data_IF_076630310272
#
_entry.id   IF_076630310272
#
_cell.length_a   1.000
_cell.length_b   1.000
_cell.length_c   1.000
_cell.angle_alpha   90.00
_cell.angle_beta   90.00
_cell.angle_gamma   90.00
#
_symmetry.space_group_name_H-M   'P 1'
#
loop_
_entity.id
_entity.type
_entity.pdbx_description
1 polymer ?
#
# COMPACT_ATOMS: atom_id res chain seq x y z
N UNK A 1 -54.79 49.97 -8.37
CA UNK A 1 -54.13 51.16 -7.43
C UNK A 1 -52.97 51.44 -8.14
N UNK A 2 -52.11 52.92 -7.77
CA UNK A 2 -51.07 53.26 -8.57
C UNK A 2 -51.07 54.89 -7.75
N UNK A 3 -49.98 54.87 -7.58
CA UNK A 3 -48.41 54.57 -7.77
C UNK A 3 -47.57 54.40 -6.64
N UNK A 4 -46.36 53.97 -6.34
CA UNK A 4 -45.33 54.68 -6.61
C UNK A 4 -44.24 55.95 -5.70
N UNK A 5 -43.27 55.68 -4.93
CA UNK A 5 -42.53 57.12 -5.67
C UNK A 5 -41.10 57.19 -4.32
N UNK A 6 -40.23 57.44 -4.40
CA UNK A 6 -39.16 57.16 -3.78
C UNK A 6 -38.43 58.79 -3.21
N UNK A 7 -37.88 58.24 -1.73
CA UNK A 7 -36.52 59.39 -1.41
C UNK A 7 -35.85 58.24 0.07
N UNK A 8 -34.97 58.46 -0.04
CA UNK A 8 -33.43 59.40 -0.04
C UNK A 8 -32.66 60.61 0.76
N UNK A 9 -31.48 60.62 1.31
CA UNK A 9 -30.89 61.78 1.76
C UNK A 9 -30.64 61.58 3.37
N UNK A 10 -29.81 60.84 3.96
CA UNK A 10 -28.48 61.84 4.25
C UNK A 10 -28.44 63.05 5.49
N UNK A 11 -28.00 62.84 6.28
CA UNK A 11 -26.48 62.89 6.32
C UNK A 11 -25.97 62.65 7.84
N UNK A 12 -24.81 62.49 8.56
CA UNK A 12 -24.19 62.62 9.89
C UNK A 12 -22.81 61.59 10.36
N UNK A 13 -21.62 62.51 9.56
CA UNK A 13 -20.08 61.74 10.18
C UNK A 13 -20.03 62.85 11.10
N UNK A 14 -18.86 62.86 12.09
CA UNK A 14 -17.49 63.09 12.01
C UNK A 14 -16.82 62.29 13.09
N UNK A 15 -15.34 61.76 12.66
CA UNK A 15 -14.47 62.04 12.98
C UNK A 15 -13.91 62.68 14.53
N UNK A 16 -12.43 62.22 15.43
CA UNK A 16 -11.59 61.53 14.75
C UNK A 16 -10.98 60.68 15.81
N UNK A 17 -9.66 60.25 15.87
CA UNK A 17 -8.67 59.88 15.37
C UNK A 17 -8.23 58.20 15.68
N UNK A 18 -7.16 57.92 14.76
CA UNK A 18 -5.77 56.65 15.63
C UNK A 18 -5.12 56.11 14.80
N UNK A 19 -4.29 56.30 13.81
CA UNK A 19 -3.55 55.56 13.07
C UNK A 19 -2.21 54.98 13.63
N UNK A 20 -1.80 54.11 13.38
CA UNK A 20 -0.52 53.75 13.61
C UNK A 20 0.15 52.75 12.41
N UNK A 21 1.20 52.83 11.70
CA UNK A 21 2.33 52.24 10.46
C UNK A 21 2.97 51.33 10.92
N UNK A 22 3.04 51.09 9.93
CA UNK A 22 3.83 49.20 9.02
C UNK A 22 5.17 49.70 9.44
N UNK A 23 5.80 48.86 10.16
CA UNK A 23 7.49 49.17 10.16
C UNK A 23 7.91 48.20 8.71
N UNK A 24 8.51 48.89 7.47
CA UNK A 24 9.90 47.95 6.72
C UNK A 24 10.94 48.32 7.78
N UNK A 25 11.62 46.94 7.54
CA UNK A 25 12.88 47.04 8.10
C UNK A 25 13.50 46.50 6.39
N UNK A 26 14.99 47.16 6.35
CA UNK A 26 15.84 47.48 5.24
C UNK A 26 16.80 46.48 5.11
N UNK A 27 17.21 45.75 4.20
CA UNK A 27 18.58 45.09 4.52
C UNK A 27 19.86 45.60 4.25
N UNK A 28 19.68 46.27 4.66
CA UNK A 28 21.45 47.02 4.79
C UNK A 28 22.06 47.77 5.88
N UNK A 29 21.46 47.95 6.95
CA UNK A 29 21.96 47.88 8.19
C UNK A 29 23.41 46.76 8.74
N UNK A 30 24.55 46.52 7.65
CA UNK A 30 25.70 46.20 8.42
C UNK A 30 25.76 44.74 8.83
N UNK A 31 27.16 43.83 8.27
CA UNK A 31 27.73 44.53 8.30
C UNK A 31 29.13 43.42 7.92
N UNK A 32 30.02 43.59 7.11
CA UNK A 32 30.77 41.67 6.96
C UNK A 32 32.35 41.92 7.33
N UNK A 33 32.16 40.89 8.56
CA UNK A 33 33.96 40.66 8.44
C UNK A 33 33.99 38.94 9.03
N UNK A 34 34.20 38.37 8.38
CA UNK A 34 34.88 36.87 8.19
C UNK A 34 36.05 36.51 8.66
N UNK A 35 37.02 35.84 9.16
CA UNK A 35 38.55 35.13 9.15
C UNK A 35 38.72 33.94 9.66
N UNK A 36 39.78 33.08 9.58
CA UNK A 36 39.73 31.96 9.25
C UNK A 36 40.91 31.22 10.60
N UNK A 37 40.59 29.86 11.03
CA UNK A 37 41.51 29.17 11.69
C UNK A 37 41.26 27.76 11.66
N UNK A 38 41.32 27.06 11.54
CA UNK A 38 41.96 26.03 10.86
C UNK A 38 43.70 25.54 11.38
N UNK A 39 43.36 23.95 11.58
CA UNK A 39 44.27 23.15 11.96
C UNK A 39 44.69 22.87 13.12
N UNK A 40 44.93 21.06 13.17
CA UNK A 40 45.75 19.88 14.14
C UNK A 40 45.25 20.18 15.78
N UNK A 41 44.36 19.00 15.97
CA UNK A 41 45.26 17.54 16.40
C UNK A 41 44.95 16.44 16.29
N UNK A 42 45.29 15.21 16.54
CA UNK A 42 45.35 13.48 16.47
C UNK A 42 45.62 13.23 17.26
N UNK A 43 44.63 12.47 18.65
CA UNK A 43 45.04 11.47 19.50
C UNK A 43 43.93 11.90 20.66
N UNK A 44 43.28 10.64 21.77
CA UNK A 44 43.50 9.24 21.54
C UNK A 44 42.90 9.00 22.40
N UNK A 45 42.73 7.07 22.12
CA UNK A 45 41.27 6.66 22.38
C UNK A 45 41.52 6.13 24.06
N UNK A 46 40.10 6.93 25.10
CA UNK A 46 40.11 5.85 25.85
C UNK A 46 38.73 5.47 26.75
N UNK A 47 38.99 4.47 27.29
CA UNK A 47 37.61 4.06 28.18
C UNK A 47 37.84 4.29 29.57
N UNK A 48 37.13 4.15 30.23
CA UNK A 48 36.23 3.84 31.40
C UNK A 48 35.97 4.76 32.59
N UNK A 49 34.41 4.20 33.27
CA UNK A 49 33.86 4.30 34.71
C UNK A 49 34.12 5.69 35.32
N UNK A 50 32.45 6.04 35.22
CA UNK A 50 32.09 6.43 36.30
C UNK A 50 32.14 7.93 36.25
N UNK A 51 31.58 9.56 37.17
CA UNK A 51 29.95 9.49 37.82
C UNK A 51 30.09 10.59 37.72
N UNK A 52 28.86 11.65 38.27
CA UNK A 52 27.71 10.75 39.53
C UNK A 52 26.32 11.49 39.25
N UNK A 53 25.48 10.68 39.53
CA UNK A 53 23.75 11.41 40.65
C UNK A 53 23.78 12.87 40.47
N UNK A 54 22.35 13.04 39.24
CA UNK A 54 21.62 13.45 39.95
C UNK A 54 19.82 12.97 39.45
N UNK A 55 18.78 12.34 40.61
CA UNK A 55 17.80 11.61 40.20
C UNK A 55 16.54 12.57 40.22
N UNK A 56 15.35 12.67 39.53
CA UNK A 56 14.20 12.72 39.18
C UNK A 56 13.36 12.20 38.55
N UNK A 57 12.36 11.13 38.57
CA UNK A 57 11.15 10.46 38.27
C UNK A 57 12.16 9.32 36.87
N UNK A 58 12.36 8.08 37.18
CA UNK A 58 11.27 6.71 37.41
C UNK A 58 10.70 7.01 36.32
N UNK A 59 11.20 5.61 35.60
CA UNK A 59 11.25 4.49 35.84
C UNK A 59 11.71 3.65 34.65
N UNK A 60 12.65 2.81 34.59
CA UNK A 60 13.03 2.14 33.41
C UNK A 60 12.98 0.52 33.93
N UNK A 61 12.65 -0.42 33.04
CA UNK A 61 12.86 -1.99 33.87
C UNK A 61 14.17 -2.18 33.73
N UNK A 62 14.52 -2.91 34.46
CA UNK A 62 15.78 -4.11 34.49
C UNK A 62 15.09 -5.47 34.72
N UNK A 63 16.13 -6.12 33.77
CA UNK A 63 16.38 -7.55 33.63
C UNK A 63 16.77 -8.14 34.65
N UNK A 64 16.36 -8.73 35.91
CA UNK A 64 16.81 -9.39 36.63
C UNK A 64 16.65 -11.11 36.48
N UNK A 65 17.31 -11.82 35.78
CA UNK A 65 17.03 -13.36 36.12
C UNK A 65 17.21 -13.63 37.59
N UNK A 66 16.35 -14.67 38.20
CA UNK A 66 16.42 -15.17 39.32
C UNK A 66 15.89 -16.82 39.25
N UNK A 67 16.68 -17.81 39.54
CA UNK A 67 16.53 -19.46 39.18
C UNK A 67 15.88 -19.74 40.64
N UNK A 68 15.02 -20.02 40.84
CA UNK A 68 14.63 -21.13 41.86
C UNK A 68 13.03 -21.89 41.53
N UNK A 69 13.34 -22.82 42.01
CA UNK A 69 12.66 -24.57 41.92
C UNK A 69 11.85 -25.26 42.61
N UNK A 70 11.11 -26.13 42.31
CA UNK A 70 10.47 -26.99 43.34
C UNK A 70 9.47 -26.48 44.05
N UNK A 71 7.78 -26.81 43.26
CA UNK A 71 7.10 -27.19 44.06
C UNK A 71 5.68 -26.68 45.50
N UNK A 72 4.73 -26.72 45.24
CA UNK A 72 3.54 -27.04 45.79
C UNK A 72 2.31 -27.38 44.91
N UNK A 73 1.68 -28.04 45.25
CA UNK A 73 0.18 -28.79 44.79
C UNK A 73 -0.99 -27.64 45.02
N UNK A 74 -2.12 -27.38 44.32
CA UNK A 74 -2.99 -26.78 44.27
C UNK A 74 -3.99 -27.92 43.83
N UNK A 75 -5.34 -28.28 44.05
CA UNK A 75 -5.98 -29.00 43.10
C UNK A 75 -7.50 -28.24 43.07
N UNK A 76 -7.46 -27.53 42.23
CA UNK A 76 -8.64 -27.15 41.36
C UNK A 76 -9.28 -26.76 39.69
N UNK A 77 -10.12 -27.46 39.77
CA UNK A 77 -10.99 -28.24 38.56
C UNK A 77 -11.13 -26.93 37.81
N UNK A 78 -10.64 -26.30 36.93
CA UNK A 78 -11.49 -25.25 35.96
C UNK A 78 -11.64 -25.49 34.85
N UNK A 79 -12.89 -25.71 33.98
CA UNK A 79 -13.08 -26.40 32.73
C UNK A 79 -12.29 -25.18 31.69
N UNK A 80 -10.90 -25.78 30.95
CA UNK A 80 -10.62 -25.16 30.24
C UNK A 80 -11.03 -24.67 28.35
N UNK A 81 -11.88 -24.06 28.30
CA UNK A 81 -12.30 -23.68 26.98
C UNK A 81 -12.21 -21.62 26.94
N UNK A 82 -10.79 -21.36 27.05
CA UNK A 82 -10.71 -20.27 26.14
C UNK A 82 -9.83 -20.09 25.54
N UNK A 83 -9.50 -19.50 24.27
CA UNK A 83 -8.89 -19.73 23.56
C UNK A 83 -8.24 -18.02 23.11
N UNK A 84 -7.63 -17.49 24.46
CA UNK A 84 -7.43 -15.83 24.09
C UNK A 84 -5.94 -16.18 23.96
N UNK A 85 -6.07 -16.45 22.43
CA UNK A 85 -5.02 -16.33 21.24
C UNK A 85 -4.80 -14.55 21.12
N UNK A 86 -4.03 -13.99 21.78
CA UNK A 86 -3.89 -12.11 21.53
C UNK A 86 -2.88 -11.84 20.26
N UNK A 87 -3.72 -12.17 18.88
CA UNK A 87 -2.75 -12.00 17.92
C UNK A 87 -2.07 -10.71 17.84
N UNK A 88 -1.15 -10.46 18.35
CA UNK A 88 -0.21 -9.57 17.84
C UNK A 88 0.65 -9.72 15.78
N UNK A 89 0.93 -9.04 15.21
CA UNK A 89 1.39 -9.23 13.62
C UNK A 89 2.63 -9.61 13.66
N UNK A 90 3.40 -10.10 14.81
CA UNK A 90 4.81 -10.85 15.22
C UNK A 90 4.21 -12.26 14.84
N UNK A 91 2.82 -12.68 15.76
CA UNK A 91 2.39 -14.13 16.14
C UNK A 91 2.37 -15.34 14.92
N UNK A 92 1.63 -14.89 14.19
CA UNK A 92 1.28 -15.81 12.84
C UNK A 92 2.13 -16.18 11.82
N UNK A 93 3.56 -15.19 11.62
CA UNK A 93 4.45 -15.06 10.79
C UNK A 93 5.90 -16.40 11.89
N UNK A 94 5.63 -15.75 13.40
CA UNK A 94 6.49 -16.85 14.28
C UNK A 94 6.61 -18.05 14.38
N UNK A 95 5.42 -18.36 14.67
CA UNK A 95 4.23 -19.73 14.65
C UNK A 95 4.63 -20.34 13.29
N UNK A 96 5.35 -19.99 12.47
CA UNK A 96 4.86 -20.84 11.14
C UNK A 96 6.81 -21.32 10.16
N UNK A 97 7.74 -20.57 10.91
CA UNK A 97 9.03 -20.68 10.74
C UNK A 97 9.32 -19.97 9.41
N UNK A 98 8.57 -19.75 8.21
CA UNK A 98 8.78 -19.16 7.35
C UNK A 98 9.07 -17.45 7.34
N UNK A 99 10.65 -17.41 7.15
CA UNK A 99 10.64 -15.92 7.34
C UNK A 99 10.49 -15.02 5.99
N UNK A 100 10.33 -16.06 4.79
CA UNK A 100 10.00 -14.93 3.82
C UNK A 100 8.79 -15.49 3.22
N UNK A 101 8.88 -14.02 2.33
CA UNK A 101 7.10 -14.04 1.61
C UNK A 101 7.08 -15.73 0.71
N UNK A 102 5.78 -15.96 0.40
CA UNK A 102 5.61 -16.76 -0.61
C UNK A 102 5.40 -16.51 -2.02
N UNK A 103 6.49 -16.97 -2.75
CA UNK A 103 6.73 -16.62 -4.23
C UNK A 103 5.25 -15.98 -4.96
N UNK A 104 4.46 -17.18 -5.14
CA UNK A 104 2.78 -16.94 -5.42
C UNK A 104 2.21 -15.57 -4.87
N UNK A 105 2.37 -15.43 -3.15
CA UNK A 105 1.86 -13.77 -3.04
C UNK A 105 2.62 -12.56 -3.61
N UNK A 106 3.79 -12.73 -3.53
CA UNK A 106 4.60 -11.97 -4.30
C UNK A 106 4.07 -11.40 -6.01
N UNK A 107 3.86 -12.54 -6.39
CA UNK A 107 3.27 -12.41 -8.02
C UNK A 107 1.66 -11.71 -7.78
N UNK A 108 0.88 -12.03 -6.87
CA UNK A 108 -0.39 -11.83 -6.66
C UNK A 108 -0.59 -10.05 -6.38
N UNK A 109 0.53 -10.28 -5.17
CA UNK A 109 0.57 -8.83 -5.08
C UNK A 109 0.87 -7.44 -5.75
N UNK A 110 2.13 -8.32 -6.83
CA UNK A 110 2.81 -7.11 -7.93
C UNK A 110 1.56 -6.94 -8.77
N UNK A 111 0.61 -8.28 -9.07
CA UNK A 111 -0.60 -8.14 -10.27
C UNK A 111 -1.72 -6.90 -9.58
N UNK A 112 -1.71 -6.58 -8.42
CA UNK A 112 -2.55 -5.66 -7.68
C UNK A 112 -1.58 -4.29 -7.78
N UNK A 113 -0.41 -4.53 -7.05
CA UNK A 113 -0.07 -2.87 -6.83
C UNK A 113 1.58 -2.52 -7.63
N UNK A 114 2.13 -3.57 -8.60
CA UNK A 114 3.13 -2.95 -9.34
C UNK A 114 2.93 -2.65 -10.25
N UNK A 115 4.17 -1.53 -10.89
CA UNK A 115 4.09 -1.35 -12.50
C UNK A 115 5.66 -1.54 -12.75
N UNK A 116 5.26 -2.29 -14.06
CA UNK A 116 6.76 -2.44 -14.96
C UNK A 116 6.80 -1.46 -16.00
N UNK A 117 7.70 -0.38 -15.84
CA UNK A 117 7.77 0.63 -16.39
C UNK A 117 9.25 1.12 -17.13
N UNK A 118 8.62 1.94 -18.49
CA UNK A 118 9.77 2.37 -19.00
C UNK A 118 9.54 3.79 -19.72
N UNK A 119 10.39 4.66 -19.13
CA UNK A 119 10.60 6.50 -19.24
C UNK A 119 10.95 6.35 -20.33
N UNK A 120 11.00 7.29 -21.47
CA UNK A 120 12.16 7.86 -22.43
C UNK A 120 12.20 9.09 -22.47
N UNK A 121 13.22 10.16 -22.22
CA UNK A 121 13.21 11.29 -22.10
C UNK A 121 14.51 11.80 -22.54
N UNK A 122 14.32 12.91 -22.84
CA UNK A 122 15.59 14.26 -23.53
C UNK A 122 16.87 14.46 -22.65
N UNK A 123 17.98 13.87 -23.51
CA UNK A 123 19.38 14.02 -22.41
C UNK A 123 20.69 14.30 -23.95
N UNK A 124 20.42 15.42 -23.83
CA UNK A 124 21.30 16.43 -24.93
C UNK A 124 22.98 15.75 -24.94
N UNK A 125 23.08 15.34 -23.96
CA UNK A 125 24.67 14.51 -23.67
C UNK A 125 24.77 12.83 -23.87
N UNK A 126 23.83 12.54 -24.38
CA UNK A 126 23.85 11.20 -25.19
C UNK A 126 23.96 10.97 -26.59
N UNK A 127 24.34 10.19 -27.25
CA UNK A 127 24.57 10.13 -28.73
C UNK A 127 23.01 10.17 -29.15
N UNK A 128 22.10 9.33 -29.06
CA UNK A 128 20.91 9.29 -29.43
C UNK A 128 19.47 10.92 -29.03
N UNK A 129 20.29 11.60 -28.28
CA UNK A 129 19.46 12.61 -27.53
C UNK A 129 18.91 12.25 -26.71
N UNK A 130 18.49 11.04 -26.41
CA UNK A 130 17.54 10.22 -25.45
C UNK A 130 17.99 9.10 -24.27
N UNK A 131 17.87 9.35 -22.94
CA UNK A 131 18.18 8.55 -21.68
C UNK A 131 16.50 7.74 -22.11
N UNK A 132 16.93 6.20 -22.24
CA UNK A 132 15.70 4.99 -21.80
C UNK A 132 16.33 4.70 -20.17
N UNK A 133 14.92 4.51 -19.62
CA UNK A 133 15.06 4.08 -17.94
C UNK A 133 14.23 3.16 -17.50
N UNK A 134 14.57 1.95 -17.33
CA UNK A 134 13.48 0.75 -16.83
C UNK A 134 13.28 0.78 -15.59
N UNK A 135 12.14 0.73 -15.03
CA UNK A 135 11.83 -0.10 -13.38
C UNK A 135 10.65 -0.73 -13.20
N UNK A 136 11.14 -1.46 -12.44
CA UNK A 136 9.71 -2.64 -11.68
C UNK A 136 9.76 -1.38 -10.42
N UNK A 137 8.79 -1.32 -9.87
CA UNK A 137 7.94 -0.79 -8.51
C UNK A 137 7.00 -1.03 -8.07
N UNK A 138 6.72 -1.08 -6.99
CA UNK A 138 5.34 -1.09 -6.12
C UNK A 138 4.88 0.65 -5.28
N UNK A 139 3.90 0.76 -5.41
CA UNK A 139 3.98 2.63 -5.06
C UNK A 139 2.37 2.20 -4.08
N UNK A 140 2.73 2.26 -2.45
CA UNK A 140 1.64 2.60 -1.24
C UNK A 140 1.37 3.56 -0.88
N UNK A 141 0.63 3.52 0.14
CA UNK A 141 0.38 4.47 1.37
C UNK A 141 1.42 4.43 2.33
N UNK A 142 1.81 5.74 2.39
CA UNK A 142 3.13 5.33 3.97
C UNK A 142 2.73 4.35 5.01
N UNK A 143 1.94 4.61 5.51
CA UNK A 143 0.92 3.53 6.39
C UNK A 143 1.70 1.96 6.09
N UNK A 144 1.19 1.25 4.70
CA UNK A 144 1.38 0.09 4.43
C UNK A 144 3.09 0.02 4.58
N UNK A 145 4.16 0.87 4.16
CA UNK A 145 5.37 0.52 3.87
C UNK A 145 6.18 -0.79 4.49
N UNK A 146 5.88 -1.29 5.73
CA UNK A 146 6.36 -2.52 6.04
C UNK A 146 6.28 -4.06 5.35
N UNK A 147 5.05 -3.54 4.59
CA UNK A 147 5.07 -4.78 3.32
C UNK A 147 5.81 -4.75 2.51
N UNK A 148 6.59 -3.21 1.94
CA UNK A 148 7.80 -3.27 1.15
C UNK A 148 9.09 -3.52 1.08
N UNK A 149 9.27 -3.12 3.06
CA UNK A 149 10.55 -4.25 3.32
C UNK A 149 10.68 -5.50 3.35
N UNK A 150 9.79 -6.09 3.16
CA UNK A 150 9.29 -7.90 3.57
C UNK A 150 9.38 -8.16 1.64
N UNK A 151 8.97 -7.61 0.83
CA UNK A 151 9.52 -7.35 -0.87
C UNK A 151 10.56 -7.13 -0.79
N UNK A 152 11.46 -6.24 -0.60
CA UNK A 152 12.75 -5.97 -0.31
C UNK A 152 13.68 -7.36 -0.42
N UNK A 153 13.12 -7.40 0.93
CA UNK A 153 14.22 -8.65 1.71
C UNK A 153 14.07 -9.89 0.60
N UNK A 154 12.76 -10.17 0.42
CA UNK A 154 12.50 -11.52 -0.26
C UNK A 154 13.10 -11.46 -2.00
N UNK A 155 13.65 -10.11 -2.46
CA UNK A 155 14.13 -9.94 -3.31
C UNK A 155 15.74 -10.02 -3.57
N UNK A 156 16.14 -10.21 -2.16
CA UNK A 156 17.53 -10.33 -1.31
C UNK A 156 18.32 -9.01 -1.48
N UNK A 157 17.39 -7.97 -0.93
CA UNK A 157 17.55 -6.53 -0.41
C UNK A 157 17.78 -5.49 -1.70
N UNK A 158 17.36 -5.97 -3.19
CA UNK A 158 17.89 -5.25 -4.21
C UNK A 158 16.98 -4.18 -4.15
N UNK A 159 17.39 -2.92 -5.11
CA UNK A 159 16.13 -1.67 -5.43
C UNK A 159 16.87 -0.42 -4.18
N UNK A 160 15.58 0.88 -3.87
CA UNK A 160 15.24 1.24 -3.10
C UNK A 160 14.24 1.36 -2.54
N UNK A 161 13.64 1.61 -1.96
CA UNK A 161 12.23 2.75 -0.74
C UNK A 161 12.29 3.92 -0.71
N UNK A 162 11.41 4.53 -1.06
CA UNK A 162 11.63 5.81 -1.20
C UNK A 162 10.40 6.30 -0.54
N UNK A 163 10.05 7.04 0.60
CA UNK A 163 9.23 7.60 1.17
C UNK A 163 8.82 9.10 0.52
N UNK A 164 7.68 9.60 0.20
CA UNK A 164 6.97 10.45 -0.11
C UNK A 164 6.12 11.23 0.99
N UNK A 165 6.50 12.17 1.83
CA UNK A 165 5.59 12.57 2.36
C UNK A 165 4.60 13.75 2.48
N UNK A 166 4.44 14.11 1.15
CA UNK A 166 3.47 15.21 0.79
C UNK A 166 2.87 14.23 0.02
N UNK A 167 2.65 13.01 -0.33
CA UNK A 167 2.16 12.35 -0.92
C UNK A 167 1.08 11.63 -0.19
N UNK A 168 1.60 11.29 1.53
CA UNK A 168 1.59 10.22 2.41
C UNK A 168 1.32 9.13 1.76
N UNK A 169 2.80 8.94 0.68
CA UNK A 169 2.75 7.82 0.00
C UNK A 169 4.81 6.84 -0.30
N UNK A 170 4.79 5.53 -0.64
CA UNK A 170 5.66 4.92 -0.05
C UNK A 170 6.07 4.84 -1.40
N UNK A 171 7.28 4.15 -1.87
CA UNK A 171 7.14 3.80 -3.39
C UNK A 171 8.75 2.63 -3.27
N UNK A 172 8.47 1.31 -3.41
CA UNK A 172 9.77 0.18 -3.43
C UNK A 172 9.98 0.34 -5.23
N UNK A 173 11.14 0.39 -5.58
CA UNK A 173 11.93 0.40 -6.96
C UNK A 173 13.09 -0.27 -7.37
N UNK A 174 13.27 -1.16 -7.92
CA UNK A 174 14.14 -1.58 -8.78
C UNK A 174 14.40 -1.03 -9.94
N UNK A 175 15.61 -0.10 -10.47
CA UNK A 175 15.65 0.48 -11.64
C UNK A 175 17.41 -0.08 -11.77
N UNK A 176 17.98 -0.70 -11.13
CA UNK A 176 19.37 -1.66 -11.78
C UNK A 176 19.20 -2.56 -12.90
N UNK A 177 19.90 -2.08 -13.96
CA UNK A 177 19.67 -3.11 -15.27
C UNK A 177 19.91 -4.36 -14.89
N UNK A 178 21.28 -4.73 -14.25
CA UNK A 178 21.50 -6.26 -13.73
C UNK A 178 20.51 -7.05 -12.78
N UNK A 179 19.80 -6.68 -11.73
CA UNK A 179 18.73 -6.44 -11.09
C UNK A 179 17.82 -6.45 -11.76
N UNK A 180 17.18 -6.01 -12.41
CA UNK A 180 15.90 -6.38 -13.25
C UNK A 180 15.90 -7.81 -14.39
N UNK A 181 16.82 -7.54 -14.83
CA UNK A 181 17.51 -9.15 -15.75
C UNK A 181 17.73 -10.02 -15.13
N UNK A 182 18.37 -10.02 -13.61
CA UNK A 182 18.91 -11.28 -13.27
C UNK A 182 17.71 -11.93 -12.13
N UNK A 183 17.22 -11.22 -11.24
CA UNK A 183 16.41 -11.25 -10.31
C UNK A 183 15.00 -11.23 -10.58
N UNK A 184 14.35 -9.85 -10.73
CA UNK A 184 13.08 -9.41 -11.14
C UNK A 184 12.63 -10.34 -12.18
N UNK A 185 12.84 -10.80 -13.48
CA UNK A 185 12.32 -11.26 -14.85
C UNK A 185 12.22 -12.48 -14.15
N UNK A 186 13.16 -13.24 -13.87
CA UNK A 186 13.29 -15.01 -13.64
C UNK A 186 12.31 -15.10 -12.62
N UNK A 187 12.18 -13.75 -11.30
CA UNK A 187 10.48 -14.21 -10.56
C UNK A 187 9.22 -14.22 -11.66
N UNK A 188 8.99 -13.45 -11.97
CA UNK A 188 8.27 -13.37 -12.97
C UNK A 188 8.06 -14.20 -14.15
N UNK A 189 8.97 -14.82 -14.36
CA UNK A 189 9.09 -16.04 -15.49
C UNK A 189 8.60 -17.13 -14.68
N UNK A 190 9.28 -17.63 -13.58
CA UNK A 190 9.01 -18.42 -12.80
C UNK A 190 7.89 -18.51 -11.88
N UNK A 191 6.87 -17.74 -11.10
CA UNK A 191 5.48 -17.38 -10.58
C UNK A 191 5.09 -16.23 -11.73
N UNK A 192 4.17 -16.62 -12.70
CA UNK A 192 3.37 -15.44 -13.55
C UNK A 192 2.33 -14.69 -13.07
N UNK A 193 3.27 -13.57 -13.46
CA UNK A 193 1.23 -12.65 -13.56
C UNK A 193 0.28 -13.30 -14.15
N UNK A 194 -0.89 -12.82 -13.76
CA UNK A 194 -2.23 -13.52 -14.37
C UNK A 194 -3.25 -12.31 -14.96
N UNK A 195 -2.86 -11.23 -14.57
CA UNK A 195 -4.08 -10.02 -14.77
C UNK A 195 -3.49 -9.54 -16.43
N UNK A 196 -3.86 -8.52 -17.22
CA UNK A 196 -3.26 -8.09 -18.48
C UNK A 196 -2.23 -6.88 -17.89
N UNK A 197 -2.06 -7.04 -16.93
CA UNK A 197 -0.30 -6.55 -16.68
C UNK A 197 0.68 -7.40 -16.90
N UNK A 198 0.37 -8.68 -17.50
CA UNK A 198 1.56 -9.48 -17.88
C UNK A 198 1.79 -9.46 -18.92
N UNK A 199 0.93 -8.72 -19.76
CA UNK A 199 1.54 -7.98 -21.32
C UNK A 199 2.40 -7.06 -20.94
N UNK A 200 2.38 -5.90 -20.28
CA UNK A 200 3.39 -4.87 -19.82
C UNK A 200 4.77 -5.64 -19.22
N UNK A 201 4.83 -6.57 -18.19
CA UNK A 201 5.84 -7.58 -18.10
C UNK A 201 6.17 -8.02 -19.41
N UNK A 202 5.83 -8.60 -20.26
CA UNK A 202 6.40 -9.30 -21.55
C UNK A 202 7.16 -8.45 -22.43
N UNK A 203 6.73 -6.97 -22.69
CA UNK A 203 7.00 -6.00 -23.20
C UNK A 203 8.63 -5.26 -22.76
N UNK A 204 7.95 -5.27 -21.28
CA UNK A 204 9.44 -5.01 -20.62
C UNK A 204 10.43 -5.75 -20.41
N UNK A 205 10.43 -7.04 -20.25
CA UNK A 205 11.23 -8.14 -20.72
C UNK A 205 12.34 -7.19 -21.55
N UNK A 206 11.40 -7.45 -23.03
CA UNK A 206 12.37 -7.45 -24.41
C UNK A 206 12.71 -5.94 -24.53
N UNK A 207 12.44 -4.80 -23.58
CA UNK A 207 13.61 -3.39 -24.02
C UNK A 207 14.32 -3.60 -22.34
N UNK A 208 14.72 -4.61 -21.47
CA UNK A 208 15.32 -4.90 -20.54
C UNK A 208 16.70 -5.78 -21.17
N UNK A 209 16.10 -6.59 -22.24
CA UNK A 209 17.09 -7.62 -22.88
C UNK A 209 17.71 -6.19 -24.36
N UNK A 210 17.07 -5.74 -24.75
CA UNK A 210 17.58 -4.25 -25.83
C UNK A 210 18.65 -3.49 -25.10
N UNK A 211 18.42 -3.26 -23.76
CA UNK A 211 18.74 -2.41 -22.81
C UNK A 211 20.22 -3.08 -22.61
N UNK A 212 20.46 -4.58 -22.35
CA UNK A 212 21.42 -4.94 -21.98
C UNK A 212 22.58 -5.18 -23.10
N UNK A 213 22.03 -5.72 -24.58
CA UNK A 213 22.65 -5.45 -25.48
C UNK A 213 22.67 -4.10 -26.02
N UNK A 214 22.76 -2.88 -25.28
CA UNK A 214 23.08 -1.80 -25.77
C UNK A 214 22.41 -0.89 -27.15
N UNK A 215 21.28 -1.71 -27.40
CA UNK A 215 21.06 -1.24 -28.24
C UNK A 215 19.71 0.46 -28.23
N UNK A 216 20.15 0.44 -26.71
CA UNK A 216 19.12 2.01 -26.44
C UNK A 216 20.06 2.92 -26.59
N UNK A 217 21.38 3.00 -27.17
CA UNK A 217 22.10 3.96 -27.22
C UNK A 217 22.78 3.95 -29.57
N UNK A 218 21.96 3.23 -29.71
CA UNK A 218 21.57 3.66 -31.27
C UNK A 218 19.90 4.23 -31.52
N UNK A 219 20.13 5.05 -32.46
CA UNK A 219 19.04 5.42 -33.39
C UNK A 219 18.01 4.15 -32.85
N UNK A 220 18.25 3.52 -34.04
CA UNK A 220 17.82 2.20 -34.99
C UNK A 220 17.37 1.04 -33.42
N UNK A 221 17.92 0.88 -32.23
CA UNK A 221 17.70 0.19 -31.18
C UNK A 221 16.52 0.97 -30.20
N UNK A 222 16.82 2.32 -30.44
CA UNK A 222 15.34 3.57 -29.49
C UNK A 222 14.76 3.53 -30.37
N UNK A 223 14.31 3.38 -31.65
CA UNK A 223 12.89 3.32 -32.43
C UNK A 223 12.72 1.66 -32.22
N UNK A 224 13.25 0.87 -31.57
CA UNK A 224 12.65 -0.66 -31.49
C UNK A 224 12.05 -0.22 -29.95
N UNK A 225 13.03 0.16 -28.98
CA UNK A 225 11.98 -0.19 -27.64
C UNK A 225 11.21 1.66 -27.54
N UNK A 226 11.21 2.24 -28.51
CA UNK A 226 10.10 3.27 -28.68
C UNK A 226 8.17 2.63 -29.13
N UNK A 227 8.98 1.72 -29.71
CA UNK A 227 7.85 0.98 -30.87
C UNK A 227 7.03 0.01 -29.98
N UNK A 228 7.84 -0.87 -28.97
CA UNK A 228 7.60 -1.61 -27.68
C UNK A 228 6.81 -0.54 -27.08
N UNK A 229 7.78 0.49 -26.12
CA UNK A 229 7.00 1.47 -25.33
C UNK A 229 5.75 1.81 -25.50
N UNK A 230 5.25 1.86 -27.17
CA UNK A 230 4.11 2.55 -27.38
C UNK A 230 3.05 1.95 -27.16
N UNK A 231 3.17 0.28 -26.98
CA UNK A 231 2.09 -0.47 -26.49
C UNK A 231 1.80 -0.72 -24.76
N UNK A 232 3.02 -0.63 -23.89
CA UNK A 232 3.23 -0.48 -22.92
C UNK A 232 2.28 0.79 -21.95
N UNK A 233 1.60 -0.15 -20.69
CA UNK A 233 0.73 1.09 -19.91
C UNK A 233 -0.40 2.08 -20.61
N UNK A 234 0.37 3.65 -20.49
CA UNK A 234 -0.10 5.05 -20.98
C UNK A 234 0.57 5.05 -22.44
N UNK A 235 0.84 3.92 -22.95
CA UNK A 235 1.96 4.18 -24.54
C UNK A 235 2.92 5.64 -24.19
N UNK A 236 3.57 5.68 -25.67
CA UNK A 236 4.12 7.16 -25.30
C UNK A 236 4.01 8.51 -25.73
N UNK A 237 4.51 9.31 -24.68
CA UNK A 237 4.18 11.07 -24.43
C UNK A 237 3.99 11.44 -26.42
N UNK A 238 3.39 12.76 -26.16
CA UNK A 238 3.06 12.99 -27.69
C UNK A 238 4.68 13.72 -28.26
N UNK A 239 5.12 14.09 -27.05
CA UNK A 239 7.10 14.76 -27.94
C UNK A 239 7.55 13.78 -28.56
N UNK A 240 7.74 12.33 -27.72
CA UNK A 240 8.05 11.44 -28.50
C UNK A 240 7.30 10.87 -29.63
N UNK A 241 6.19 11.10 -29.52
CA UNK A 241 4.84 10.91 -30.85
C UNK A 241 5.43 11.87 -31.94
N UNK A 242 5.68 13.26 -31.80
CA UNK A 242 5.87 13.87 -32.65
C UNK A 242 7.79 14.24 -33.22
N UNK A 243 8.13 13.45 -32.10
CA UNK A 243 10.24 13.40 -32.86
C UNK A 243 10.05 11.94 -33.61
N UNK A 244 9.68 10.69 -33.56
CA UNK A 244 9.11 9.38 -33.63
C UNK A 244 8.11 9.25 -34.65
N UNK A 245 7.58 9.97 -35.49
CA UNK A 245 6.52 9.91 -36.09
C UNK A 245 6.46 8.57 -37.12
N UNK A 246 7.19 7.85 -37.14
CA UNK A 246 7.24 5.88 -37.86
C UNK A 246 6.95 5.63 -36.86
N UNK A 247 6.70 5.67 -35.49
CA UNK A 247 6.45 4.66 -34.67
C UNK A 247 5.21 3.45 -35.10
N UNK A 248 5.76 2.48 -35.11
CA UNK A 248 4.73 1.12 -34.97
C UNK A 248 4.26 0.81 -33.84
N UNK A 249 3.26 0.14 -32.94
CA UNK A 249 3.52 -0.06 -31.95
C UNK A 249 3.43 -1.62 -32.14
N UNK A 250 3.90 -2.32 -31.28
CA UNK A 250 4.30 -3.88 -31.27
C UNK A 250 2.90 -4.56 -30.26
N UNK A 251 2.43 -5.31 -31.25
CA UNK A 251 0.96 -6.10 -30.74
C UNK A 251 1.31 -6.19 -29.65
N UNK A 252 0.86 -5.73 -29.03
CA UNK A 252 0.27 -6.26 -27.02
C UNK A 252 -0.64 -7.98 -27.28
N UNK A 253 0.14 -8.41 -26.35
CA UNK A 253 -0.32 -10.01 -26.24
C UNK A 253 -1.59 -9.56 -25.35
N UNK A 254 -3.14 -10.08 -25.09
CA UNK A 254 -4.07 -10.32 -24.14
C UNK A 254 -4.40 -11.57 -23.52
N UNK A 255 -3.92 -11.10 -22.39
CA UNK A 255 -3.51 -12.40 -21.22
C UNK A 255 -4.55 -13.00 -21.09
N UNK A 256 -4.87 -14.67 -21.40
CA UNK A 256 -5.90 -15.09 -21.17
C UNK A 256 -5.71 -16.62 -19.86
N UNK A 257 -6.25 -16.09 -18.52
CA UNK A 257 -5.87 -17.18 -18.20
C UNK A 257 -6.85 -17.82 -18.08
N UNK A 258 -6.86 -19.45 -18.06
CA UNK A 258 -7.39 -20.44 -17.35
C UNK A 258 -7.75 -20.74 -15.92
N UNK A 259 -6.83 -21.00 -15.41
CA UNK A 259 -6.74 -21.11 -13.82
C UNK A 259 -5.90 -20.36 -13.07
N UNK A 260 -6.30 -20.61 -11.81
CA UNK A 260 -5.55 -19.82 -10.76
C UNK A 260 -4.29 -20.59 -10.24
N UNK A 261 -3.37 -20.56 -10.41
CA UNK A 261 -1.95 -20.85 -10.25
C UNK A 261 -1.46 -21.60 -8.42
N UNK A 262 -2.35 -20.64 -7.57
CA UNK A 262 -1.73 -20.91 -6.16
C UNK A 262 -2.66 -20.42 -4.99
N UNK A 263 -3.02 -20.59 -4.35
CA UNK A 263 -4.11 -19.87 -3.53
C UNK A 263 -3.37 -18.59 -2.57
N UNK A 264 -1.95 -18.52 -2.50
CA UNK A 264 -1.33 -17.33 -2.52
C UNK A 264 -1.31 -16.20 -3.44
N UNK A 265 -1.14 -16.48 -4.48
CA UNK A 265 -1.31 -15.70 -5.25
C UNK A 265 -3.08 -15.02 -5.23
N UNK A 266 -3.50 -15.35 -4.99
CA UNK A 266 -5.17 -14.90 -4.44
C UNK A 266 -5.11 -14.01 -3.05
N UNK A 267 -4.33 -14.99 -2.12
CA UNK A 267 -4.31 -13.51 -1.06
C UNK A 267 -3.39 -12.56 -1.13
N UNK A 268 -2.23 -12.70 -2.15
CA UNK A 268 -1.54 -11.68 -2.70
C UNK A 268 -2.37 -10.58 -3.32
N UNK A 269 -2.92 -11.00 -4.39
CA UNK A 269 -3.73 -9.87 -5.41
C UNK A 269 -4.93 -8.92 -4.22
N UNK A 270 -5.56 -9.76 -2.98
CA UNK A 270 -6.45 -9.45 -2.03
C UNK A 270 -5.75 -9.02 -0.95
N UNK A 271 -4.61 -8.09 -0.71
CA UNK A 271 -3.94 -7.42 0.00
C UNK A 271 -3.50 -6.36 -0.70
N UNK A 272 -3.46 -6.14 -2.12
CA UNK A 272 -3.65 -4.72 -2.54
C UNK A 272 -5.24 -4.52 -2.67
N UNK A 273 -6.28 -5.43 -3.57
CA UNK A 273 -7.47 -4.94 -4.46
C UNK A 273 -8.58 -5.31 -3.64
N UNK A 274 -7.95 -5.87 -2.57
CA UNK A 274 -9.65 -6.78 -1.55
C UNK A 274 -10.00 -5.59 -0.78
N UNK A 275 -11.12 -5.51 -0.31
CA UNK A 275 -11.54 -4.83 0.74
C UNK A 275 -12.80 -5.68 1.58
N UNK A 276 -12.28 -6.05 2.85
CA UNK A 276 -13.01 -6.08 4.10
C UNK A 276 -14.11 -5.12 4.42
N UNK A 277 -16.10 -5.49 4.07
CA UNK A 277 -16.45 -4.44 4.51
C UNK A 277 -16.98 -4.83 5.63
N UNK A 278 -17.76 -3.76 6.66
CA UNK A 278 -18.26 -3.63 7.67
C UNK A 278 -19.30 -2.93 7.15
N UNK A 279 -20.73 -2.56 7.90
CA UNK A 279 -21.51 -1.49 7.95
C UNK A 279 -22.60 -1.69 8.26
N UNK A 280 -23.24 -0.33 8.43
CA UNK A 280 -24.60 -0.63 9.08
C UNK A 280 -25.81 0.34 8.71
N UNK A 281 -27.10 0.01 8.55
CA UNK A 281 -28.64 0.14 7.70
C UNK A 281 -29.88 0.30 9.19
N UNK A 282 -30.14 1.53 8.82
CA UNK A 282 -31.21 1.38 9.27
C UNK A 282 -32.26 0.22 9.40
N UNK A 283 -33.16 -0.15 10.04
CA UNK A 283 -33.88 -1.44 10.34
C UNK A 283 -35.37 -1.42 11.50
N UNK A 284 -36.23 -1.91 11.06
CA UNK A 284 -37.16 -1.79 12.22
C UNK A 284 -37.24 -3.39 12.87
N UNK A 285 -35.72 -3.54 13.78
CA UNK A 285 -35.63 -4.55 14.39
C UNK A 285 -35.54 -3.89 16.05
N UNK A 286 -35.50 -4.69 17.09
CA UNK A 286 -35.27 -3.58 18.54
C UNK A 286 -33.94 -2.58 18.79
N UNK A 287 -33.10 -3.30 18.13
CA UNK A 287 -31.72 -2.35 17.75
C UNK A 287 -31.87 -1.03 16.79
N UNK A 288 -32.82 -1.14 16.02
CA UNK A 288 -33.26 0.04 14.67
C UNK A 288 -32.28 -0.18 13.86
N UNK A 289 -31.59 -0.93 13.75
CA UNK A 289 -30.28 -1.10 13.08
C UNK A 289 -29.89 -2.83 12.58
N UNK A 290 -29.40 -2.64 11.57
CA UNK A 290 -28.94 -4.39 10.94
C UNK A 290 -27.73 -4.02 10.26
N UNK A 291 -26.71 -4.87 10.77
CA UNK A 291 -25.14 -4.95 10.14
C UNK A 291 -25.23 -5.54 8.98
N UNK A 292 -24.40 -5.85 8.38
CA UNK A 292 -23.87 -6.05 7.29
C UNK A 292 -22.51 -6.39 7.35
N UNK A 293 -22.53 -7.76 6.37
CA UNK A 293 -20.73 -7.88 6.26
C UNK A 293 -20.84 -8.26 4.75
N UNK A 294 -19.72 -7.79 3.65
CA UNK A 294 -19.13 -8.08 2.60
C UNK A 294 -18.12 -8.21 2.44
N UNK A 295 -17.39 -9.10 1.57
CA UNK A 295 -15.59 -9.39 0.64
C UNK A 295 -16.18 -8.81 -0.21
N UNK A 296 -15.02 -7.79 -0.61
CA UNK A 296 -14.92 -7.55 -2.07
C UNK A 296 -13.55 -7.86 -2.68
N UNK A 297 -13.24 -8.02 -3.76
CA UNK A 297 -12.28 -7.84 -4.65
C UNK A 297 -12.86 -7.06 -5.83
N UNK A 298 -12.09 -5.72 -6.32
CA UNK A 298 -12.13 -4.50 -7.61
C UNK A 298 -11.02 -4.61 -8.25
N UNK A 299 -11.60 -4.95 -10.24
CA UNK A 299 -10.56 -4.82 -11.19
C UNK A 299 -10.96 -4.07 -11.94
N UNK A 300 -10.49 -3.12 -12.98
CA UNK A 300 -10.74 -3.14 -14.15
C UNK A 300 -11.44 -4.05 -15.29
N UNK A 301 -12.43 -4.00 -15.47
CA UNK A 301 -13.46 -4.27 -16.80
C UNK A 301 -12.14 -5.67 -17.77
N UNK A 302 -11.21 -4.99 -17.78
CA UNK A 302 -10.00 -5.40 -19.10
C UNK A 302 -9.79 -6.82 -18.62
N UNK A 303 -9.49 -7.46 -17.10
CA UNK A 303 -9.82 -8.33 -16.03
C UNK A 303 -10.83 -9.36 -15.89
N UNK A 304 -12.00 -8.67 -16.41
CA UNK A 304 -13.39 -9.54 -15.96
C UNK A 304 -13.16 -11.46 -16.35
N UNK A 305 -12.08 -11.62 -17.26
CA UNK A 305 -12.55 -13.00 -17.24
C UNK A 305 -11.67 -13.56 -16.07
N UNK A 306 -10.92 -13.29 -15.26
CA UNK A 306 -9.71 -13.75 -14.48
C UNK A 306 -10.80 -13.08 -13.22
N UNK A 307 -11.56 -12.07 -13.23
CA UNK A 307 -12.57 -11.90 -11.53
C UNK A 307 -13.81 -13.09 -11.70
N UNK A 308 -14.24 -13.26 -12.93
CA UNK A 308 -15.24 -14.63 -13.45
C UNK A 308 -14.06 -15.81 -12.80
N UNK A 309 -13.57 -16.08 -13.22
CA UNK A 309 -12.05 -17.47 -12.63
C UNK A 309 -12.27 -17.05 -10.81
N UNK A 310 -11.97 -15.95 -10.26
CA UNK A 310 -11.71 -16.18 -9.15
C UNK A 310 -12.60 -16.38 -8.49
N UNK A 311 -14.27 -16.04 -9.28
CA UNK A 311 -15.80 -16.32 -8.07
C UNK A 311 -15.73 -18.34 -8.45
N UNK A 312 -15.69 -18.73 -9.82
CA UNK A 312 -15.20 -20.15 -9.70
C UNK A 312 -13.92 -20.78 -9.01
N UNK A 313 -13.51 -20.56 -8.83
CA UNK A 313 -12.11 -20.51 -7.45
C UNK A 313 -12.68 -20.58 -6.00
N UNK A 314 -13.40 -19.39 -5.88
CA UNK A 314 -13.35 -19.78 -4.37
C UNK A 314 -15.31 -20.34 -4.30
N UNK A 315 -15.63 -20.93 -5.11
CA UNK A 315 -17.19 -21.50 -5.75
C UNK A 315 -18.19 -20.31 -4.85
N UNK A 316 -17.71 -19.35 -4.43
CA UNK A 316 -18.66 -18.20 -4.05
C UNK A 316 -18.56 -16.70 -4.48
N UNK A 317 -19.60 -16.25 -4.40
CA UNK A 317 -19.58 -14.28 -4.93
C UNK A 317 -20.49 -14.45 -6.33
N UNK A 318 -20.61 -13.18 -6.39
CA UNK A 318 -21.24 -12.43 -7.64
C UNK A 318 -20.37 -11.36 -8.30
N UNK A 319 -20.47 -11.40 -9.87
CA UNK A 319 -19.57 -9.81 -10.36
C UNK A 319 -20.80 -8.96 -10.84
N UNK A 320 -20.43 -8.26 -9.93
CA UNK A 320 -20.75 -6.71 -10.29
C UNK A 320 -20.52 -5.55 -11.44
N UNK A 321 -21.06 -5.39 -12.21
CA UNK A 321 -20.13 -4.33 -13.19
C UNK A 321 -20.80 -2.79 -13.33
N UNK A 322 -20.22 -2.29 -12.67
CA UNK A 322 -19.97 -0.74 -13.20
C UNK A 322 -19.16 -0.16 -14.37
N UNK A 323 -20.26 -0.27 -15.72
CA UNK A 323 -19.87 0.40 -16.69
C UNK A 323 -19.44 1.28 -17.52
N UNK A 324 -19.78 3.14 -16.24
CA UNK A 324 -19.33 4.08 -16.13
C UNK A 324 -17.72 4.28 -16.04
N UNK A 325 -17.64 3.79 -15.13
CA UNK A 325 -16.48 3.62 -14.45
C UNK A 325 -15.13 2.14 -14.82
N UNK A 326 -15.80 1.74 -15.95
CA UNK A 326 -15.04 0.63 -16.36
C UNK A 326 -14.53 -0.09 -15.45
N UNK A 327 -14.99 -0.66 -14.67
CA UNK A 327 -15.16 -1.21 -12.82
C UNK A 327 -15.97 -2.39 -13.21
N UNK A 328 -15.10 -3.78 -12.53
CA UNK A 328 -16.19 -5.13 -11.86
C UNK A 328 -15.55 -5.37 -10.88
N UNK A 329 -16.69 -5.54 -9.98
CA UNK A 329 -16.22 -6.11 -8.26
C UNK A 329 -17.10 -7.25 -8.29
N UNK A 330 -16.53 -8.32 -7.57
CA UNK A 330 -16.83 -9.61 -6.52
C UNK A 330 -17.18 -9.19 -5.48
N UNK A 331 -18.37 -10.06 -4.97
CA UNK A 331 -19.14 -9.58 -4.01
C UNK A 331 -19.82 -10.72 -3.36
N UNK A 332 -18.99 -11.02 -2.30
CA UNK A 332 -19.60 -11.75 -1.33
C UNK A 332 -20.35 -11.17 -0.16
N UNK A 333 -21.56 -11.86 0.01
CA UNK A 333 -22.53 -10.77 1.15
C UNK A 333 -23.36 -11.53 1.93
N UNK A 334 -23.82 -13.08 1.17
CA UNK A 334 -24.23 -13.88 2.19
C UNK A 334 -23.16 -14.20 3.43
N UNK A 335 -23.76 -14.31 4.58
CA UNK A 335 -23.24 -14.54 5.43
C UNK A 335 -22.32 -16.00 5.64
N UNK A 336 -23.11 -17.25 5.66
CA UNK A 336 -22.81 -18.26 5.70
C UNK A 336 -21.74 -18.59 4.76
N UNK A 337 -21.45 -18.08 3.50
CA UNK A 337 -20.85 -18.24 2.16
C UNK A 337 -19.53 -16.81 3.31
N UNK A 338 -19.50 -15.86 3.80
CA UNK A 338 -18.43 -15.64 4.37
C UNK A 338 -17.89 -16.03 5.52
N UNK A 339 -19.01 -17.01 6.33
CA UNK A 339 -18.12 -18.31 7.74
C UNK A 339 -17.75 -18.99 7.03
N UNK A 340 -18.10 -19.95 6.56
CA UNK A 340 -17.71 -21.35 5.69
C UNK A 340 -16.72 -21.58 4.96
N UNK A 341 -16.39 -20.41 3.82
CA UNK A 341 -15.75 -20.33 2.98
C UNK A 341 -14.89 -19.07 3.20
N UNK A 342 -15.06 -17.78 2.82
CA UNK A 342 -14.28 -16.82 2.94
C UNK A 342 -12.90 -16.85 4.02
N UNK A 343 -13.64 -16.61 5.33
CA UNK A 343 -12.86 -16.55 6.73
C UNK A 343 -11.90 -17.84 6.79
N UNK A 344 -12.05 -18.78 6.46
CA UNK A 344 -11.47 -20.27 6.32
C UNK A 344 -10.10 -19.85 5.72
N UNK A 345 -10.56 -19.59 3.98
CA UNK A 345 -10.13 -19.20 3.08
C UNK A 345 -8.64 -18.35 3.55
N UNK A 346 -9.03 -17.18 3.90
CA UNK A 346 -8.09 -16.57 4.55
C UNK A 346 -7.04 -16.68 5.87
N UNK A 347 -7.62 -17.72 6.68
CA UNK A 347 -7.08 -17.89 8.01
C UNK A 347 -6.25 -19.03 7.62
N UNK A 348 -6.77 -19.59 6.49
CA UNK A 348 -5.33 -21.19 5.83
C UNK A 348 -4.09 -20.64 5.03
N UNK A 349 -4.26 -19.37 4.52
CA UNK A 349 -3.70 -18.15 3.40
C UNK A 349 -3.87 -16.76 3.99
N UNK A 350 -3.05 -16.50 4.85
CA UNK A 350 -3.24 -15.03 5.17
C UNK A 350 -3.32 -13.56 4.19
N UNK A 351 -3.88 -12.60 4.51
CA UNK A 351 -3.65 -11.32 3.77
C UNK A 351 -2.39 -10.38 4.85
N UNK A 352 -2.06 -10.14 4.13
CA UNK A 352 -0.75 -8.99 4.56
C UNK A 352 -0.99 -7.58 4.82
N UNK A 353 0.31 -7.00 5.05
CA UNK A 353 -0.51 -5.29 5.22
C UNK A 353 -1.07 -4.56 6.07
N UNK A 354 -1.34 -3.94 6.38
CA UNK A 354 -2.86 -2.96 7.02
C UNK A 354 -3.79 -3.81 7.16
N UNK A 355 -4.53 -4.02 5.79
CA UNK A 355 -5.77 -4.88 5.33
C UNK A 355 -5.68 -6.35 6.03
N UNK A 356 -4.62 -6.92 6.55
CA UNK A 356 -5.02 -7.81 7.94
C UNK A 356 -5.82 -7.37 8.86
N UNK A 357 -5.18 -6.40 9.72
CA UNK A 357 -5.92 -5.78 10.73
C UNK A 357 -7.58 -5.33 10.36
N UNK A 358 -7.52 -4.71 9.33
CA UNK A 358 -8.92 -4.93 9.09
C UNK A 358 -9.75 -6.08 8.73
N UNK A 359 -8.99 -7.26 7.86
CA UNK A 359 -9.38 -8.85 8.10
C UNK A 359 -9.81 -9.09 9.54
N UNK A 360 -9.03 -9.18 10.28
CA UNK A 360 -8.42 -9.20 11.66
C UNK A 360 -10.35 -8.69 12.34
N UNK A 361 -10.28 -7.34 12.39
CA UNK A 361 -11.41 -6.80 12.87
C UNK A 361 -12.68 -7.43 12.31
N UNK A 362 -12.77 -7.46 10.99
CA UNK A 362 -13.75 -8.44 10.36
C UNK A 362 -14.59 -9.68 10.62
N UNK A 363 -13.30 -10.21 10.82
CA UNK A 363 -13.79 -11.28 11.99
C UNK A 363 -13.97 -11.56 12.97
N UNK A 364 -13.95 -10.79 13.85
CA UNK A 364 -14.55 -10.11 15.00
C UNK A 364 -15.97 -10.28 15.32
N UNK A 365 -16.24 -8.39 14.23
CA UNK A 365 -17.79 -8.34 13.77
C UNK A 365 -18.40 -9.83 13.13
N UNK A 366 -17.42 -10.73 12.44
CA UNK A 366 -18.51 -11.94 12.08
C UNK A 366 -18.81 -12.82 13.45
N UNK A 367 -17.48 -12.62 14.34
CA UNK A 367 -18.06 -13.85 15.34
C UNK A 367 -19.23 -13.38 16.55
N UNK A 368 -19.26 -12.14 16.33
CA UNK A 368 -20.40 -11.17 17.44
C UNK A 368 -21.35 -11.33 16.53
N UNK A 369 -21.57 -11.67 15.27
CA UNK A 369 -23.06 -11.49 14.02
C UNK A 369 -23.34 -13.30 14.36
N UNK A 370 -22.62 -14.23 14.04
CA UNK A 370 -23.19 -15.41 14.77
C UNK A 370 -23.01 -15.85 16.26
N UNK A 371 -22.29 -15.13 17.22
CA UNK A 371 -23.25 -15.56 18.61
C UNK A 371 -24.83 -14.31 18.22
N UNK A 372 -25.45 -13.96 17.78
CA UNK A 372 -26.22 -13.04 18.01
C UNK A 372 -26.20 -11.73 18.49
N UNK A 373 -25.51 -11.42 19.43
CA UNK A 373 -24.74 -10.59 20.07
C UNK A 373 -25.33 -9.01 19.17
N UNK A 374 -25.05 -9.16 17.63
CA UNK A 374 -25.57 -8.41 17.01
C UNK A 374 -27.17 -7.61 17.16
N UNK A 375 -27.98 -8.57 18.04
CA UNK A 375 -29.13 -7.95 18.05
C UNK A 375 -29.22 -7.06 19.39
N UNK A 376 -28.32 -7.57 20.19
CA UNK A 376 -28.66 -6.43 21.79
C UNK A 376 -27.84 -5.62 21.38
N UNK A 377 -27.96 -4.44 22.38
CA UNK A 377 -27.68 -3.36 22.57
C UNK A 377 -26.35 -3.22 22.57
N UNK A 378 -25.41 -3.65 23.43
CA UNK A 378 -24.14 -4.33 23.86
C UNK A 378 -23.28 -4.18 22.85
N UNK A 379 -23.65 -5.71 22.43
CA UNK A 379 -23.28 -6.05 20.97
C UNK A 379 -22.85 -5.37 19.93
N UNK A 380 -24.05 -4.57 19.62
CA UNK A 380 -23.85 -3.61 18.71
C UNK A 380 -23.24 -2.40 18.90
N UNK A 381 -23.06 -1.59 19.95
CA UNK A 381 -22.17 -0.49 20.25
C UNK A 381 -20.99 -1.17 20.09
N UNK A 382 -20.57 -2.76 20.86
CA UNK A 382 -19.27 -3.22 20.21
C UNK A 382 -18.72 -2.98 18.99
N UNK A 383 -19.57 -3.86 18.17
CA UNK A 383 -20.00 -3.53 16.73
C UNK A 383 -19.35 -2.34 15.92
N UNK A 384 -20.05 -1.05 16.26
CA UNK A 384 -20.21 0.38 16.30
C UNK A 384 -18.95 0.26 16.10
N UNK A 385 -18.21 0.33 17.52
CA UNK A 385 -16.30 0.33 17.92
C UNK A 385 -15.86 -0.38 16.60
N UNK A 386 -15.81 -1.65 16.58
CA UNK A 386 -14.95 -2.13 15.85
C UNK A 386 -15.13 -1.67 14.38
N UNK A 387 -16.09 -1.32 13.83
CA UNK A 387 -16.18 -0.65 12.45
C UNK A 387 -15.59 0.41 12.79
N UNK A 388 -15.84 1.40 13.09
CA UNK A 388 -15.47 2.95 13.24
C UNK A 388 -13.97 3.05 13.39
N UNK A 389 -13.82 1.95 14.00
CA UNK A 389 -11.72 1.65 13.44
C UNK A 389 -11.55 0.99 12.23
N UNK A 390 -11.89 0.51 11.45
CA UNK A 390 -11.57 -0.11 10.03
C UNK A 390 -11.23 0.19 8.89
N UNK A 391 -10.04 0.13 7.92
CA UNK A 391 -10.13 0.89 6.82
C UNK A 391 -9.67 2.24 6.53
N UNK A 392 -10.87 3.22 6.51
CA UNK A 392 -10.50 4.71 6.37
C UNK A 392 -10.84 5.00 7.56
N UNK A 393 -11.23 4.58 9.19
CA UNK A 393 -11.31 5.05 10.60
C UNK A 393 -10.14 4.56 11.14
N UNK A 394 -9.33 3.61 10.55
CA UNK A 394 -7.92 3.00 11.25
C UNK A 394 -6.86 4.09 11.37
N UNK A 395 -6.63 4.77 11.89
CA UNK A 395 -5.83 5.61 12.49
C UNK A 395 -4.15 4.53 12.34
N UNK A 396 -3.41 5.72 11.84
CA UNK A 396 -1.85 5.08 12.09
C UNK A 396 -1.33 5.29 13.56
N UNK A 397 -1.12 3.80 14.33
CA UNK A 397 -0.74 4.17 14.88
C UNK A 397 0.82 4.12 14.42
N UNK A 398 1.93 5.10 15.24
CA UNK A 398 3.22 4.86 15.40
C UNK A 398 3.69 3.82 15.55
N UNK A 399 4.05 2.96 14.75
CA UNK A 399 4.95 1.49 15.33
C UNK A 399 6.04 2.25 14.94
N UNK A 400 6.99 2.28 16.57
CA UNK A 400 8.22 3.11 16.71
C UNK A 400 8.95 2.04 17.01
#
# INVERSE_FOLDING_TARGET
MVPSYSRKIISGQNNYLGMVTSHKMIENEMGYRGSKSELNSVKEQRVDGSWSIKAISNKKMLLRCTLMGFERNYPVKISSKQLNKSFSTVSAIAESGVKTLNPWFVSGFADAESSFSTSIYKNNKLTTGYRVKSSFSIGLNQRDSFILYQVQEFFGGIGTIRLDKTANAVKYSVDNLKDLRNIIIPHFKKYPLITQKAADFILFEQIVELMHEGAHITIDGLQQIINIKASMNLGISETIKSEFNQTKPVKRTIIQTTNIPNPNWITGFVSGEGNFDAGIRKSTNIVGSRVYLRFRLTQHTRDTQLMELIIKYLGVGRLEKDSRNLVVTIVVGNFSNLTEIIIPFFNQYPILGIKHLDYQDWCKIANLISQGSHLTIEGFEEIRVIEAIMNQGRKNKKII
#
